data_IF_271600069465
#
_entry.id   IF_271600069465
#
_cell.length_a   1.000
_cell.length_b   1.000
_cell.length_c   1.000
_cell.angle_alpha   90.00
_cell.angle_beta   90.00
_cell.angle_gamma   90.00
#
_symmetry.space_group_name_H-M   'P 1'
#
loop_
_entity.id
_entity.type
_entity.pdbx_description
1 polymer ?
#
# COMPACT_ATOMS: atom_id res chain seq x y z
N UNK A 1 -4.10 10.63 -30.13
CA UNK A 1 -2.90 10.21 -29.15
C UNK A 1 -1.76 10.12 -30.82
N UNK A 2 -0.21 10.33 -30.48
CA UNK A 2 0.49 10.60 -31.81
C UNK A 2 0.47 9.14 -32.52
N UNK A 3 0.80 7.59 -31.60
CA UNK A 3 1.10 6.60 -32.09
C UNK A 3 0.32 5.86 -31.94
N UNK A 4 -0.31 4.62 -32.88
CA UNK A 4 -1.12 3.46 -32.53
C UNK A 4 -1.37 3.24 -30.69
N UNK A 5 -2.24 2.51 -30.24
CA UNK A 5 -2.35 2.36 -28.46
C UNK A 5 -1.20 0.95 -28.28
N UNK A 6 -1.44 0.02 -29.38
CA UNK A 6 -0.66 -1.23 -29.35
C UNK A 6 0.71 -0.93 -29.33
N UNK A 7 1.71 0.31 -29.42
CA UNK A 7 2.88 0.34 -29.84
C UNK A 7 3.27 0.91 -28.55
N UNK A 8 2.33 0.78 -27.39
CA UNK A 8 2.67 1.73 -25.88
C UNK A 8 2.61 0.38 -25.26
N UNK A 9 2.48 -0.69 -25.53
CA UNK A 9 2.39 -2.19 -24.82
C UNK A 9 3.98 -2.66 -24.83
N UNK A 10 4.10 -2.70 -23.47
CA UNK A 10 5.67 -3.54 -23.23
C UNK A 10 5.86 -5.06 -23.23
N UNK A 11 6.86 -5.61 -23.18
CA UNK A 11 7.10 -7.14 -23.93
C UNK A 11 6.75 -7.95 -22.59
N UNK A 12 6.96 -7.79 -21.56
CA UNK A 12 6.97 -7.96 -20.10
C UNK A 12 5.41 -7.44 -19.74
N UNK A 13 4.96 -6.91 -20.07
CA UNK A 13 3.21 -7.12 -19.45
C UNK A 13 2.31 -8.38 -19.79
N UNK A 14 1.92 -8.33 -18.24
CA UNK A 14 0.69 -9.35 -18.52
C UNK A 14 -0.29 -8.88 -19.12
N UNK A 15 -1.28 -9.92 -19.94
CA UNK A 15 -2.35 -9.28 -21.12
C UNK A 15 -3.15 -8.80 -20.35
N UNK A 16 -3.98 -9.14 -18.85
CA UNK A 16 -4.49 -8.66 -17.89
C UNK A 16 -4.38 -7.33 -17.83
N UNK A 17 -2.81 -6.95 -17.46
CA UNK A 17 -1.94 -5.31 -17.23
C UNK A 17 -2.42 -4.41 -18.24
N UNK A 18 -2.30 -5.02 -19.68
CA UNK A 18 -2.27 -4.61 -20.71
C UNK A 18 -3.24 -3.85 -21.11
N UNK A 19 -4.44 -4.99 -20.63
CA UNK A 19 -5.67 -4.59 -21.06
C UNK A 19 -6.25 -3.59 -20.49
N UNK A 20 -6.22 -3.65 -19.01
CA UNK A 20 -6.86 -2.56 -18.30
C UNK A 20 -6.39 -1.28 -18.58
N UNK A 21 -4.94 -1.24 -18.61
CA UNK A 21 -4.22 0.25 -19.58
C UNK A 21 -4.49 0.42 -20.35
N UNK A 22 -4.83 -0.03 -21.45
CA UNK A 22 -5.56 0.11 -22.72
C UNK A 22 -6.60 0.75 -22.42
N UNK A 23 -7.42 0.20 -21.75
CA UNK A 23 -8.99 0.51 -21.63
C UNK A 23 -8.74 2.01 -20.94
N UNK A 24 -8.35 1.75 -20.12
CA UNK A 24 -8.29 3.56 -19.50
C UNK A 24 -7.34 4.59 -20.35
N UNK A 25 -6.56 4.32 -21.37
CA UNK A 25 -5.93 5.02 -22.22
C UNK A 25 -6.99 5.70 -23.43
N UNK A 26 -7.65 4.29 -23.72
CA UNK A 26 -8.87 4.79 -24.81
C UNK A 26 -10.13 4.99 -23.87
N UNK A 27 -10.30 5.18 -22.90
CA UNK A 27 -11.66 6.52 -21.93
C UNK A 27 -10.95 7.94 -21.68
N UNK A 28 -10.10 8.17 -21.71
CA UNK A 28 -9.18 9.31 -21.48
C UNK A 28 -8.29 10.11 -22.52
N UNK A 29 -8.71 9.32 -23.11
CA UNK A 29 -7.88 9.98 -24.85
C UNK A 29 -8.13 11.60 -25.09
N UNK A 30 -7.52 12.35 -25.09
CA UNK A 30 -7.71 14.22 -25.61
C UNK A 30 -8.14 14.92 -24.64
N UNK A 31 -8.21 14.16 -22.73
CA UNK A 31 -8.33 14.75 -21.70
C UNK A 31 -6.92 15.59 -21.49
N UNK A 32 -5.63 14.60 -21.50
CA UNK A 32 -4.64 14.59 -20.66
C UNK A 32 -3.71 14.77 -22.28
N UNK A 33 -2.61 15.75 -21.60
CA UNK A 33 -0.58 15.13 -22.49
C UNK A 33 -0.79 13.79 -22.52
N UNK A 34 -0.32 13.36 -23.85
CA UNK A 34 -0.14 11.80 -23.92
C UNK A 34 0.85 11.20 -23.24
N UNK A 35 2.24 11.79 -22.49
CA UNK A 35 2.75 11.92 -21.24
C UNK A 35 2.51 11.33 -20.34
N UNK A 36 1.35 12.37 -19.82
CA UNK A 36 0.56 12.18 -18.96
C UNK A 36 -0.09 11.54 -18.67
N UNK A 37 -1.03 10.95 -19.87
CA UNK A 37 -1.84 9.57 -19.63
C UNK A 37 -1.27 8.53 -19.16
N UNK A 38 -0.52 8.47 -20.39
CA UNK A 38 0.58 7.26 -19.98
C UNK A 38 0.90 6.96 -18.59
N UNK A 39 1.73 7.71 -17.94
CA UNK A 39 1.73 7.84 -16.77
C UNK A 39 0.68 7.41 -15.69
N UNK A 40 -0.37 8.43 -15.95
CA UNK A 40 -1.62 8.07 -15.37
C UNK A 40 -2.30 6.24 -15.64
N UNK A 41 -2.14 6.07 -16.29
CA UNK A 41 -2.65 4.18 -17.15
C UNK A 41 -2.00 3.63 -16.46
N UNK A 42 -0.33 3.59 -16.33
CA UNK A 42 0.86 2.57 -15.77
C UNK A 42 0.31 2.83 -14.27
N UNK A 43 0.05 4.27 -13.72
CA UNK A 43 -0.22 4.25 -12.30
C UNK A 43 -1.30 3.44 -11.71
N UNK A 44 -2.39 3.61 -12.97
CA UNK A 44 -3.52 2.80 -12.28
C UNK A 44 -3.61 1.70 -12.50
N UNK A 45 -3.28 1.16 -13.56
CA UNK A 45 -2.76 -0.58 -14.07
C UNK A 45 -1.63 -0.94 -12.62
N UNK A 46 -1.16 -0.49 -11.86
CA UNK A 46 -0.19 -1.00 -10.74
C UNK A 46 -1.00 -0.75 -9.71
N UNK A 47 -1.89 0.15 -9.31
CA UNK A 47 -2.70 0.41 -7.88
C UNK A 47 -3.67 -0.91 -8.32
N UNK A 48 -4.49 -1.15 -9.38
CA UNK A 48 -5.22 -2.05 -9.61
C UNK A 48 -4.52 -3.48 -9.48
N UNK A 49 -3.56 -3.93 -10.05
CA UNK A 49 -3.61 -5.13 -10.25
C UNK A 49 -2.45 -5.61 -9.22
N UNK A 50 -1.72 -4.45 -9.09
CA UNK A 50 -0.22 -4.92 -7.76
C UNK A 50 -0.07 -4.26 -6.95
N UNK A 51 -1.36 -3.56 -5.85
CA UNK A 51 -2.08 -2.83 -5.12
C UNK A 51 -0.96 -2.12 -4.71
N UNK A 52 -0.35 -1.23 -5.79
CA UNK A 52 0.46 -0.18 -5.37
C UNK A 52 0.05 1.15 -4.78
N UNK A 53 0.72 1.73 -3.44
CA UNK A 53 0.05 2.93 -3.63
C UNK A 53 1.21 4.60 -3.61
N UNK A 54 0.03 5.48 -4.39
CA UNK A 54 0.85 6.65 -4.81
C UNK A 54 0.69 7.80 -3.91
N UNK A 55 1.19 9.03 -4.19
CA UNK A 55 0.93 10.41 -2.71
C UNK A 55 -0.36 10.15 -3.13
N UNK A 56 -1.18 10.84 -2.08
CA UNK A 56 -2.77 10.77 -1.89
C UNK A 56 -3.26 11.72 -2.77
N UNK A 57 -2.39 12.76 -3.74
CA UNK A 57 -3.20 14.00 -4.64
C UNK A 57 -3.44 12.82 -5.86
N UNK A 58 -2.74 12.02 -6.25
CA UNK A 58 -2.41 10.83 -7.10
C UNK A 58 -3.01 9.83 -6.84
N UNK A 59 -4.11 9.52 -6.04
CA UNK A 59 -4.88 8.92 -5.56
C UNK A 59 -5.95 9.23 -5.86
N UNK A 60 -6.40 9.84 -5.45
CA UNK A 60 -7.76 10.97 -5.51
C UNK A 60 -7.93 11.14 -6.93
N UNK A 61 -6.46 11.43 -7.87
CA UNK A 61 -6.91 11.51 -9.41
C UNK A 61 -7.07 10.60 -10.07
N UNK A 62 -6.57 8.98 -9.75
CA UNK A 62 -7.31 7.99 -10.37
C UNK A 62 -8.27 7.54 -10.10
N UNK A 63 -8.46 7.61 -8.55
CA UNK A 63 -9.91 7.28 -8.46
C UNK A 63 -11.28 7.76 -9.02
N UNK A 64 -10.85 9.37 -9.38
CA UNK A 64 -12.15 10.10 -9.97
C UNK A 64 -12.21 9.68 -11.61
N UNK A 65 -10.81 9.21 -12.25
CA UNK A 65 -10.84 8.64 -13.63
C UNK A 65 -11.12 7.18 -13.68
N UNK A 66 -10.96 6.02 -12.26
CA UNK A 66 -11.66 5.02 -12.51
C UNK A 66 -12.43 4.42 -12.46
N UNK A 67 -13.72 5.47 -12.30
CA UNK A 67 -15.24 5.63 -12.68
C UNK A 67 -15.44 5.43 -14.18
N UNK A 68 -14.84 5.59 -15.06
CA UNK A 68 -15.02 5.79 -16.45
C UNK A 68 -14.05 4.06 -17.06
N UNK A 69 -14.14 3.08 -16.47
CA UNK A 69 -12.65 2.35 -16.95
C UNK A 69 -14.20 0.73 -16.03
N UNK A 70 -15.04 0.76 -17.56
CA UNK A 70 -15.74 -0.55 -17.02
C UNK A 70 -15.69 -1.90 -16.63
N UNK A 71 -13.63 -2.36 -16.94
CA UNK A 71 -13.62 -3.71 -16.77
C UNK A 71 -13.00 -3.55 -15.09
N UNK A 72 -12.93 -2.14 -14.18
CA UNK A 72 -12.44 -2.62 -13.16
C UNK A 72 -13.37 -3.30 -11.91
N UNK A 73 -14.75 -2.54 -12.27
CA UNK A 73 -15.88 -3.51 -11.71
C UNK A 73 -15.43 -4.77 -11.77
N UNK A 74 -15.32 -5.61 -12.58
CA UNK A 74 -15.32 -7.31 -12.84
C UNK A 74 -13.94 -7.81 -12.23
N UNK A 75 -13.07 -7.05 -12.36
CA UNK A 75 -12.01 -7.03 -11.70
C UNK A 75 -12.19 -7.24 -10.19
N UNK A 76 -12.75 -6.21 -9.50
CA UNK A 76 -12.82 -6.03 -8.04
C UNK A 76 -14.08 -7.08 -7.48
N UNK A 77 -14.71 -7.33 -8.75
CA UNK A 77 -15.80 -8.53 -8.24
C UNK A 77 -14.99 -9.70 -8.45
N UNK A 78 -14.30 -10.46 -9.17
CA UNK A 78 -12.85 -11.42 -9.45
C UNK A 78 -12.48 -11.52 -8.00
N UNK A 79 -11.65 -10.15 -7.78
CA UNK A 79 -10.79 -10.49 -6.53
C UNK A 79 -11.87 -10.56 -4.71
N UNK A 80 -12.81 -10.03 -4.86
CA UNK A 80 -13.92 -10.13 -3.99
C UNK A 80 -14.26 -11.97 -3.79
N UNK A 81 -14.88 -12.75 -5.14
CA UNK A 81 -14.77 -13.77 -5.32
C UNK A 81 -13.54 -14.85 -4.57
N UNK A 82 -12.41 -14.36 -5.40
CA UNK A 82 -11.14 -14.80 -4.88
C UNK A 82 -10.89 -14.95 -2.59
N UNK A 83 -10.94 -13.88 -2.58
CA UNK A 83 -10.87 -13.73 -1.15
C UNK A 83 -11.76 -14.24 -0.48
N UNK A 84 -13.36 -14.53 -0.91
CA UNK A 84 -13.93 -15.80 -0.27
C UNK A 84 -13.53 -17.15 0.24
N UNK A 85 -12.45 -17.36 -0.16
CA UNK A 85 -11.72 -18.85 -0.36
C UNK A 85 -10.88 -19.18 0.60
N UNK A 86 -10.41 -18.50 1.40
CA UNK A 86 -9.27 -18.16 2.23
C UNK A 86 -9.51 -18.73 3.49
N UNK A 87 -10.40 -19.24 4.34
CA UNK A 87 -10.15 -20.22 6.31
C UNK A 87 -10.57 -21.28 5.58
N UNK A 88 -9.29 -22.44 5.58
CA UNK A 88 -9.55 -24.00 5.02
C UNK A 88 -9.14 -23.56 6.87
N UNK A 89 -10.64 -23.92 7.66
CA UNK A 89 -10.11 -24.35 8.89
C UNK A 89 -9.41 -26.03 9.00
N UNK A 90 -8.55 -26.41 9.71
CA UNK A 90 -7.82 -27.31 9.82
C UNK A 90 -8.68 -28.23 10.40
N UNK A 91 -8.68 -29.27 9.87
CA UNK A 91 -9.56 -30.73 10.24
C UNK A 91 -9.33 -31.67 11.19
N UNK A 92 -8.13 -30.57 12.28
CA UNK A 92 -7.64 -31.74 13.46
C UNK A 92 -7.29 -31.10 14.23
N UNK A 93 -8.55 -31.40 14.91
CA UNK A 93 -7.95 -31.20 16.85
C UNK A 93 -9.86 -31.69 17.31
N UNK A 94 -9.84 -33.35 16.93
CA UNK A 94 -11.39 -34.30 17.52
C UNK A 94 -10.81 -34.54 18.79
N UNK A 95 -9.89 -34.36 19.46
CA UNK A 95 -9.39 -35.08 20.75
C UNK A 95 -8.87 -33.77 21.77
N UNK A 96 -9.77 -32.51 22.49
CA UNK A 96 -9.48 -32.59 23.66
C UNK A 96 -10.74 -30.91 23.93
N UNK A 97 -12.10 -31.55 24.33
CA UNK A 97 -12.33 -30.58 25.05
C UNK A 97 -13.24 -30.95 26.67
N UNK A 98 -12.74 -31.63 27.09
CA UNK A 98 -13.01 -31.20 28.62
C UNK A 98 -13.00 -30.36 29.01
N UNK A 99 -14.67 -29.17 29.35
CA UNK A 99 -15.21 -27.99 29.65
C UNK A 99 -13.73 -27.76 30.97
N UNK A 100 -14.54 -26.41 31.39
CA UNK A 100 -14.15 -25.25 30.90
C UNK A 100 -13.48 -24.39 31.52
N UNK A 101 -12.15 -23.50 31.10
CA UNK A 101 -12.07 -22.02 31.72
C UNK A 101 -11.72 -21.67 30.33
N UNK A 102 -11.76 -20.05 30.28
CA UNK A 102 -11.72 -19.41 29.91
C UNK A 102 -9.89 -18.77 29.51
N UNK A 103 -9.07 -19.60 29.52
CA UNK A 103 -8.09 -19.16 29.05
C UNK A 103 -7.23 -19.43 27.70
N UNK A 104 -7.32 -17.74 27.08
CA UNK A 104 -7.31 -17.53 26.00
C UNK A 104 -7.57 -15.63 25.71
N UNK A 105 -6.43 -15.44 26.18
CA UNK A 105 -6.51 -13.49 26.50
C UNK A 105 -6.85 -12.16 25.60
N UNK A 106 -8.11 -12.30 25.78
CA UNK A 106 -8.62 -10.63 25.42
C UNK A 106 -7.54 -9.35 26.24
N UNK A 107 -6.66 -9.36 25.00
CA UNK A 107 -5.50 -8.05 25.61
C UNK A 107 -5.98 -6.81 25.39
N UNK A 108 -7.44 -6.90 25.54
CA UNK A 108 -7.83 -5.28 25.52
C UNK A 108 -8.74 -4.92 26.29
N UNK A 109 -8.23 -5.44 27.71
CA UNK A 109 -9.23 -5.08 28.83
C UNK A 109 -8.66 -4.27 29.72
N UNK A 110 -7.47 -3.85 29.84
CA UNK A 110 -7.02 -2.43 30.77
C UNK A 110 -6.46 -1.54 30.32
N UNK A 111 -6.89 -0.09 30.24
CA UNK A 111 -6.76 1.01 30.53
C UNK A 111 -7.65 1.68 30.31
N UNK A 112 -8.68 2.04 31.59
CA UNK A 112 -8.71 3.12 31.69
C UNK A 112 -9.33 3.63 32.99
N UNK A 113 -7.57 3.14 34.18
CA UNK A 113 -7.67 3.97 35.21
C UNK A 113 -5.91 3.33 35.54
N UNK A 114 -5.69 4.52 35.75
CA UNK A 114 -4.08 4.11 36.48
C UNK A 114 -4.13 4.13 37.93
N UNK A 115 -3.57 3.57 38.82
CA UNK A 115 -3.38 3.59 40.18
C UNK A 115 -2.03 4.38 40.38
N UNK A 116 -2.07 5.39 41.11
CA UNK A 116 -0.63 5.93 41.16
C UNK A 116 0.50 5.03 42.18
N UNK A 117 1.46 4.44 41.92
CA UNK A 117 1.92 3.68 42.69
C UNK A 117 3.44 3.77 41.77
N UNK A 118 5.00 4.34 42.95
CA UNK A 118 6.00 4.25 42.34
C UNK A 118 6.68 3.52 42.64
N UNK A 119 7.48 3.30 41.21
CA UNK A 119 8.38 2.18 41.33
C UNK A 119 9.51 2.86 40.60
N UNK A 120 10.97 3.13 41.02
CA UNK A 120 12.09 3.68 40.90
C UNK A 120 12.93 3.04 39.23
N UNK A 121 12.81 3.89 38.50
CA UNK A 121 13.78 3.55 36.82
C UNK A 121 15.16 3.29 37.83
N UNK A 122 15.48 2.23 37.80
CA UNK A 122 17.19 1.60 37.73
C UNK A 122 16.88 0.89 36.79
N UNK A 123 18.01 0.16 35.63
CA UNK A 123 18.57 -0.63 35.16
C UNK A 123 18.54 -0.61 33.62
N UNK A 124 17.65 0.47 32.80
CA UNK A 124 18.64 0.38 31.93
C UNK A 124 18.66 1.64 30.84
N UNK A 125 20.36 2.11 31.64
CA UNK A 125 20.98 3.02 30.90
C UNK A 125 22.35 2.48 30.75
N UNK A 126 22.51 2.19 29.80
CA UNK A 126 23.88 1.37 28.93
C UNK A 126 23.93 1.78 27.40
N UNK A 127 23.98 3.44 27.48
CA UNK A 127 24.53 3.58 26.25
C UNK A 127 25.20 2.87 24.52
N UNK A 128 25.01 2.16 24.33
CA UNK A 128 26.38 2.03 22.82
C UNK A 128 27.17 2.96 22.51
N UNK A 129 28.42 3.28 23.11
CA UNK A 129 29.07 3.98 22.43
C UNK A 129 29.33 4.06 21.09
N UNK A 130 28.90 4.59 19.91
CA UNK A 130 29.18 4.53 18.64
C UNK A 130 28.60 5.01 17.28
N UNK A 131 27.53 6.24 17.70
CA UNK A 131 26.60 6.97 16.22
C UNK A 131 27.24 8.44 16.91
N UNK A 132 27.87 8.77 16.72
CA UNK A 132 28.19 10.50 16.37
C UNK A 132 26.66 10.79 15.43
N UNK A 133 26.05 11.77 16.21
CA UNK A 133 25.26 12.68 15.59
C UNK A 133 25.19 13.62 14.49
N UNK A 134 25.39 13.69 13.03
CA UNK A 134 25.98 14.88 12.52
C UNK A 134 24.51 15.67 12.55
N UNK A 135 24.31 16.59 13.46
CA UNK A 135 23.43 17.72 13.72
C UNK A 135 24.26 18.70 14.01
N UNK A 136 24.86 19.76 12.25
CA UNK A 136 25.23 21.11 12.67
C UNK A 136 25.02 21.83 11.60
N UNK A 137 24.47 22.36 11.35
CA UNK A 137 24.29 23.83 10.53
C UNK A 137 25.17 24.38 9.85
N UNK A 138 24.96 24.43 8.55
CA UNK A 138 26.47 25.26 7.64
C UNK A 138 25.53 25.78 6.94
N UNK A 139 25.94 27.33 6.87
CA UNK A 139 25.59 28.44 6.37
C UNK A 139 26.52 28.27 5.30
N UNK A 140 26.03 28.05 3.70
CA UNK A 140 26.16 28.01 2.62
C UNK A 140 27.57 29.33 1.56
N UNK A 141 27.93 29.80 3.20
CA UNK A 141 28.79 31.63 2.53
C UNK A 141 30.30 31.09 2.20
N UNK A 142 30.97 29.69 2.54
CA UNK A 142 32.35 29.98 2.67
C UNK A 142 32.95 29.19 1.82
N UNK A 143 32.70 28.50 0.55
CA UNK A 143 32.96 27.84 -0.41
C UNK A 143 33.91 29.03 -1.24
N UNK A 144 34.22 29.89 -1.55
CA UNK A 144 34.78 30.97 -2.48
C UNK A 144 35.97 31.87 -1.24
N UNK A 145 37.35 31.36 -1.14
CA UNK A 145 38.71 31.70 -0.65
C UNK A 145 39.44 31.15 -0.50
N UNK A 146 40.47 30.77 -1.50
CA UNK A 146 41.92 31.24 -1.09
C UNK A 146 42.43 30.34 -2.51
#
# INVERSE_FOLDING_TARGET
MEKDIEEYRQPWESTEHWNLRKEFLLSHEGKFPENRLLCLAQAFANVEILGCSYPQAVMIQLSALAKEVVSLNTLQEKRKKNCEILFVKGEDDKNKRKNPVNDLGTYTKYSNSRPNLPFQNQHYNSSPQGYQSYNQRMNAAAFFNR
#
